data_IF_483425435702
#
_entry.id   IF_483425435702
#
_cell.length_a   1.000
_cell.length_b   1.000
_cell.length_c   1.000
_cell.angle_alpha   90.00
_cell.angle_beta   90.00
_cell.angle_gamma   90.00
#
_symmetry.space_group_name_H-M   'P 1'
#
loop_
_entity.id
_entity.type
_entity.pdbx_description
1 polymer ?
#
# COMPACT_ATOMS: atom_id res chain seq x y z
N UNK A 1 -0.13 -2.59 -33.73
CA UNK A 1 -0.06 -3.41 -32.75
C UNK A 1 -0.27 -4.05 -31.55
N UNK A 2 -0.87 -4.97 -31.24
CA UNK A 2 -1.50 -5.21 -29.78
C UNK A 2 -0.58 -5.91 -29.20
N UNK A 3 -0.06 -5.91 -27.48
CA UNK A 3 0.26 -6.74 -26.63
C UNK A 3 -0.60 -7.99 -26.44
N UNK A 4 -0.72 -9.12 -26.70
CA UNK A 4 -1.47 -10.09 -26.24
C UNK A 4 -1.50 -10.43 -24.53
N UNK A 5 -2.50 -11.07 -23.88
CA UNK A 5 -2.37 -12.05 -22.60
C UNK A 5 -1.30 -12.51 -22.48
N UNK A 6 -0.25 -12.65 -21.88
CA UNK A 6 0.47 -14.07 -21.70
C UNK A 6 0.69 -14.31 -20.73
N UNK A 7 0.92 -15.24 -20.13
CA UNK A 7 1.40 -16.41 -18.76
C UNK A 7 2.57 -17.00 -18.52
N UNK A 8 3.54 -17.38 -18.14
CA UNK A 8 4.87 -18.15 -18.19
C UNK A 8 4.39 -18.45 -16.79
N UNK A 9 4.49 -19.87 -17.02
CA UNK A 9 4.67 -21.18 -15.78
C UNK A 9 6.13 -21.52 -15.98
N UNK A 10 6.88 -22.35 -14.94
CA UNK A 10 8.05 -23.48 -15.02
C UNK A 10 7.62 -24.70 -14.51
N UNK A 11 8.58 -25.84 -14.72
CA UNK A 11 8.84 -26.80 -14.11
C UNK A 11 10.08 -27.08 -13.96
N UNK A 12 10.92 -27.96 -13.64
CA UNK A 12 12.61 -28.34 -13.37
C UNK A 12 13.25 -27.85 -14.50
N UNK A 13 12.64 -28.41 -15.82
CA UNK A 13 13.41 -28.37 -16.94
C UNK A 13 12.55 -27.80 -17.93
N UNK A 14 11.17 -27.12 -17.97
CA UNK A 14 10.64 -26.82 -19.10
C UNK A 14 9.92 -25.18 -18.60
N UNK A 15 9.62 -24.12 -19.51
CA UNK A 15 9.11 -23.22 -19.75
C UNK A 15 8.06 -23.22 -20.60
N UNK A 16 7.12 -23.22 -19.27
CA UNK A 16 5.01 -23.21 -20.54
C UNK A 16 4.78 -22.06 -20.55
N UNK A 17 4.52 -21.36 -21.57
CA UNK A 17 3.87 -19.72 -22.21
C UNK A 17 2.39 -19.95 -22.78
N UNK A 18 1.80 -19.35 -22.06
CA UNK A 18 0.38 -19.32 -22.48
C UNK A 18 0.33 -17.81 -23.36
N UNK A 19 -0.50 -18.09 -24.51
CA UNK A 19 -0.58 -16.43 -24.86
C UNK A 19 -2.18 -16.74 -25.66
N UNK A 20 -3.14 -15.64 -24.67
CA UNK A 20 -3.88 -15.65 -25.12
C UNK A 20 -4.65 -14.71 -26.35
N UNK A 21 -4.88 -14.86 -27.68
CA UNK A 21 -4.94 -13.75 -28.84
C UNK A 21 -5.99 -13.99 -29.59
N UNK A 22 -7.87 -13.62 -29.24
CA UNK A 22 -8.93 -14.04 -29.83
C UNK A 22 -9.03 -13.55 -30.92
N UNK A 23 -8.05 -12.56 -31.50
CA UNK A 23 -8.21 -11.88 -32.71
C UNK A 23 -7.41 -12.20 -34.08
N UNK A 24 -6.71 -13.60 -33.44
CA UNK A 24 -5.48 -13.96 -34.26
C UNK A 24 -5.95 -15.37 -34.78
N UNK A 25 -5.55 -15.34 -36.35
CA UNK A 25 -5.44 -16.38 -36.93
C UNK A 25 -4.15 -17.04 -37.05
N UNK A 26 -5.22 -18.46 -36.69
CA UNK A 26 -4.12 -19.72 -36.41
C UNK A 26 -3.15 -19.89 -37.24
N UNK A 27 -3.52 -19.78 -38.65
CA UNK A 27 -2.77 -19.83 -39.83
C UNK A 27 -1.16 -19.19 -39.81
N UNK A 28 -1.45 -18.10 -39.18
CA UNK A 28 -0.09 -16.87 -39.36
C UNK A 28 0.67 -16.66 -38.48
N UNK A 29 0.58 -17.53 -36.83
CA UNK A 29 0.87 -17.45 -35.63
C UNK A 29 2.52 -17.92 -36.14
N UNK A 30 3.84 -16.92 -35.47
CA UNK A 30 4.73 -17.08 -35.96
C UNK A 30 5.61 -17.52 -34.70
N UNK A 31 6.39 -18.31 -33.97
CA UNK A 31 6.86 -17.98 -32.99
C UNK A 31 9.01 -18.15 -32.99
N UNK A 32 9.07 -17.20 -32.61
CA UNK A 32 10.93 -17.64 -32.60
C UNK A 32 11.75 -17.51 -31.68
N UNK A 33 12.65 -18.53 -31.20
CA UNK A 33 12.95 -18.63 -29.63
C UNK A 33 14.46 -18.43 -30.04
N UNK A 34 15.54 -17.28 -29.16
CA UNK A 34 16.28 -16.64 -29.68
C UNK A 34 17.13 -16.91 -28.22
N UNK A 35 17.58 -17.91 -27.62
CA UNK A 35 18.33 -17.77 -26.64
C UNK A 35 17.48 -17.98 -25.30
N UNK A 36 17.81 -16.24 -25.25
CA UNK A 36 17.05 -15.73 -23.89
C UNK A 36 15.70 -14.92 -24.72
N UNK A 37 15.60 -14.80 -25.76
CA UNK A 37 13.98 -14.01 -26.06
C UNK A 37 13.54 -14.74 -27.19
N UNK A 38 12.21 -14.63 -26.58
CA UNK A 38 10.53 -14.88 -27.46
C UNK A 38 9.96 -14.55 -27.86
N UNK A 39 9.93 -14.37 -29.49
CA UNK A 39 9.29 -13.32 -30.21
C UNK A 39 8.08 -13.93 -30.51
N UNK A 40 6.79 -13.53 -30.10
CA UNK A 40 5.58 -14.17 -31.08
C UNK A 40 5.02 -13.03 -32.06
N UNK A 41 4.20 -13.38 -33.37
CA UNK A 41 3.90 -12.67 -33.84
C UNK A 41 2.66 -13.33 -34.79
N UNK A 42 1.56 -12.68 -34.45
CA UNK A 42 0.38 -13.27 -35.45
C UNK A 42 -0.54 -11.87 -35.33
N UNK A 43 -1.07 -11.00 -36.56
CA UNK A 43 -2.00 -10.06 -36.50
C UNK A 43 -2.43 -10.06 -36.00
N UNK A 44 -3.49 -9.53 -35.39
CA UNK A 44 -2.56 -7.46 -35.07
C UNK A 44 -1.82 -7.56 -33.70
N UNK A 45 -1.55 -9.11 -33.16
CA UNK A 45 -0.76 -9.36 -31.91
C UNK A 45 0.74 -9.39 -32.48
N UNK A 46 1.48 -8.59 -31.32
CA UNK A 46 3.12 -8.88 -31.28
C UNK A 46 3.60 -8.81 -29.91
N UNK A 47 4.39 -10.23 -29.59
CA UNK A 47 4.95 -9.85 -28.23
C UNK A 47 6.45 -10.05 -28.21
N UNK A 48 7.19 -9.69 -27.35
CA UNK A 48 8.66 -9.87 -27.04
C UNK A 48 9.22 -9.97 -25.57
N UNK A 49 9.17 -11.08 -25.56
CA UNK A 49 9.68 -11.83 -24.24
C UNK A 49 11.53 -11.80 -23.82
N UNK A 50 11.82 -10.63 -22.93
CA UNK A 50 13.44 -11.32 -22.69
C UNK A 50 13.14 -12.55 -21.16
N UNK A 51 13.65 -13.69 -21.05
CA UNK A 51 13.66 -14.29 -20.18
C UNK A 51 14.91 -14.24 -19.39
N UNK A 52 14.62 -14.42 -18.19
CA UNK A 52 16.06 -14.26 -17.14
C UNK A 52 16.71 -14.85 -17.32
N UNK A 53 16.63 -16.13 -18.12
CA UNK A 53 17.94 -17.53 -18.28
C UNK A 53 17.45 -17.50 -19.78
N UNK A 54 18.06 -18.93 -20.32
CA UNK A 54 18.27 -19.19 -21.63
C UNK A 54 17.42 -20.36 -21.95
N UNK A 55 16.42 -20.21 -23.12
CA UNK A 55 15.59 -21.54 -23.42
C UNK A 55 16.29 -22.39 -24.82
N UNK A 56 15.97 -23.60 -24.83
CA UNK A 56 16.55 -24.46 -26.05
C UNK A 56 15.50 -24.51 -27.03
N UNK A 57 15.65 -24.18 -28.32
CA UNK A 57 14.54 -24.82 -29.31
C UNK A 57 14.55 -26.44 -29.64
N UNK A 58 14.16 -27.23 -29.45
CA UNK A 58 13.74 -28.53 -29.69
C UNK A 58 13.21 -28.88 -31.41
N UNK A 59 13.39 -30.00 -31.56
CA UNK A 59 12.05 -30.15 -32.99
C UNK A 59 11.10 -30.71 -32.30
N UNK A 60 10.79 -31.12 -30.99
CA UNK A 60 9.87 -31.78 -30.52
C UNK A 60 8.68 -30.46 -30.16
N UNK A 61 9.11 -29.30 -30.01
CA UNK A 61 8.47 -28.02 -29.56
C UNK A 61 6.71 -27.72 -30.02
N UNK A 62 6.04 -28.54 -30.00
CA UNK A 62 5.08 -28.72 -30.47
C UNK A 62 3.91 -27.16 -29.91
N UNK A 63 3.54 -26.28 -30.47
CA UNK A 63 2.93 -25.24 -30.17
C UNK A 63 1.45 -26.08 -30.30
N UNK A 64 0.38 -26.14 -29.08
CA UNK A 64 -0.33 -26.58 -29.45
C UNK A 64 -1.62 -24.72 -29.10
N UNK A 65 -2.85 -25.28 -29.89
CA UNK A 65 -4.35 -24.18 -29.51
C UNK A 65 -5.00 -24.61 -29.21
N UNK A 66 -5.68 -23.93 -28.17
CA UNK A 66 -6.50 -24.32 -27.53
C UNK A 66 -8.17 -23.54 -27.97
N UNK A 67 -8.62 -23.80 -29.40
CA UNK A 67 -9.97 -23.33 -29.07
C UNK A 67 -10.96 -23.11 -28.59
N UNK A 68 -11.03 -24.04 -27.49
CA UNK A 68 -12.15 -22.91 -26.39
C UNK A 68 -11.82 -21.96 -25.54
N UNK A 69 -10.60 -21.68 -25.34
CA UNK A 69 -9.62 -20.32 -24.46
C UNK A 69 -9.29 -19.67 -25.65
N UNK A 70 -9.28 -20.15 -26.64
CA UNK A 70 -8.55 -18.93 -27.72
C UNK A 70 -6.84 -18.48 -27.06
N UNK A 71 -6.30 -19.91 -26.58
CA UNK A 71 -5.27 -19.56 -26.03
C UNK A 71 -3.88 -20.32 -26.66
N UNK A 72 -2.87 -20.12 -26.93
CA UNK A 72 -1.33 -20.76 -27.90
C UNK A 72 -0.90 -21.31 -26.93
N UNK A 73 -0.54 -22.32 -26.53
CA UNK A 73 0.36 -23.04 -25.32
C UNK A 73 1.78 -23.23 -26.26
N UNK A 74 2.96 -22.77 -25.60
CA UNK A 74 4.18 -23.18 -26.25
C UNK A 74 5.00 -23.85 -25.11
N UNK A 75 5.71 -24.53 -24.96
CA UNK A 75 6.21 -25.73 -23.87
C UNK A 75 8.00 -24.94 -24.68
N UNK A 76 8.87 -24.83 -23.82
CA UNK A 76 10.71 -24.86 -24.01
C UNK A 76 11.23 -25.24 -22.83
N UNK A 77 12.60 -26.08 -23.88
CA UNK A 77 13.01 -26.44 -22.57
C UNK A 77 13.87 -25.66 -22.02
N UNK A 78 14.69 -25.53 -20.78
CA UNK A 78 15.64 -24.62 -20.28
C UNK A 78 16.99 -25.31 -20.66
N UNK A 79 17.71 -24.44 -20.82
CA UNK A 79 19.42 -24.95 -21.14
C UNK A 79 20.38 -25.40 -20.43
N UNK A 80 19.66 -24.96 -18.86
CA UNK A 80 20.03 -25.46 -17.61
C UNK A 80 19.19 -26.46 -17.11
N UNK A 81 18.64 -27.57 -16.58
CA UNK A 81 18.48 -28.02 -16.53
C UNK A 81 18.20 -28.22 -15.03
N UNK A 82 16.73 -27.70 -14.04
CA UNK A 82 17.07 -27.44 -12.74
C UNK A 82 17.07 -25.77 -12.18
N UNK A 83 17.53 -24.72 -13.20
CA UNK A 83 17.90 -23.70 -13.30
C UNK A 83 16.31 -23.18 -13.49
N UNK A 84 16.18 -22.70 -12.28
CA UNK A 84 14.88 -21.86 -11.79
C UNK A 84 15.25 -20.25 -12.02
N UNK A 85 13.74 -19.89 -13.01
CA UNK A 85 13.86 -18.83 -13.47
C UNK A 85 12.86 -17.61 -12.94
N UNK A 86 13.53 -16.89 -12.15
CA UNK A 86 13.20 -15.86 -10.84
C UNK A 86 11.88 -14.96 -12.12
N UNK A 87 10.66 -14.37 -11.41
CA UNK A 87 10.17 -13.37 -11.94
C UNK A 87 9.54 -13.50 -13.55
N UNK A 88 8.95 -14.51 -13.26
CA UNK A 88 7.98 -14.48 -15.07
C UNK A 88 6.90 -13.99 -14.73
N UNK A 89 6.47 -13.79 -13.82
CA UNK A 89 4.95 -12.91 -13.31
C UNK A 89 5.30 -11.26 -13.19
N UNK A 90 6.37 -10.63 -13.45
CA UNK A 90 6.65 -9.03 -13.64
C UNK A 90 6.60 -9.05 -14.78
N UNK A 91 5.60 -8.47 -15.92
CA UNK A 91 5.06 -8.39 -17.24
C UNK A 91 6.18 -7.72 -17.60
N UNK A 92 6.04 -6.56 -16.74
CA UNK A 92 6.97 -5.01 -17.18
C UNK A 92 8.74 -5.18 -16.97
N UNK A 93 8.80 -6.68 -16.43
CA UNK A 93 10.37 -7.13 -16.38
C UNK A 93 10.70 -7.62 -17.46
N UNK A 94 9.62 -8.28 -17.60
CA UNK A 94 9.69 -9.40 -19.07
C UNK A 94 9.91 -8.52 -20.46
N UNK A 95 8.98 -7.73 -20.70
CA UNK A 95 9.10 -6.49 -21.71
C UNK A 95 10.07 -5.90 -22.29
N UNK A 96 10.76 -5.94 -20.97
CA UNK A 96 12.21 -4.87 -21.19
C UNK A 96 13.36 -5.66 -21.96
N UNK A 97 13.64 -5.03 -22.20
CA UNK A 97 15.78 -5.89 -23.18
C UNK A 97 16.13 -5.75 -21.78
N UNK A 98 16.98 -6.23 -21.60
CA UNK A 98 18.40 -6.49 -20.80
C UNK A 98 19.30 -5.35 -21.37
N UNK A 99 19.86 -4.63 -19.97
CA UNK A 99 20.88 -3.87 -20.67
C UNK A 99 22.17 -4.65 -20.84
N UNK A 100 23.04 -4.97 -21.88
CA UNK A 100 24.51 -5.40 -22.17
C UNK A 100 25.46 -4.90 -21.74
N UNK A 101 25.68 -4.88 -20.77
CA UNK A 101 27.11 -4.30 -20.15
C UNK A 101 28.01 -4.66 -21.32
N UNK A 102 28.21 -3.11 -21.77
CA UNK A 102 28.81 -3.16 -22.63
C UNK A 102 30.93 -3.38 -22.12
N UNK A 103 31.52 -3.96 -22.44
CA UNK A 103 32.74 -4.11 -22.15
C UNK A 103 33.41 -3.00 -22.48
N UNK A 104 34.13 -2.00 -21.74
CA UNK A 104 34.58 -0.64 -22.09
C UNK A 104 35.44 -0.80 -23.31
N UNK A 105 35.86 -0.73 -24.33
CA UNK A 105 37.05 -1.17 -25.60
C UNK A 105 38.24 -0.42 -25.00
N UNK A 106 39.62 -1.00 -25.00
CA UNK A 106 40.45 -1.19 -24.45
C UNK A 106 41.24 0.22 -25.40
N UNK A 107 41.63 1.39 -25.33
CA UNK A 107 42.18 1.89 -26.13
C UNK A 107 43.48 2.15 -24.69
N UNK A 108 44.82 1.56 -25.34
CA UNK A 108 46.09 1.85 -25.11
C UNK A 108 46.49 2.97 -25.33
N UNK A 109 46.60 3.97 -24.25
CA UNK A 109 47.69 5.13 -24.58
C UNK A 109 48.32 5.86 -23.19
N UNK A 110 49.67 5.75 -23.25
CA UNK A 110 50.56 5.80 -21.66
C UNK A 110 50.65 6.88 -21.27
N UNK A 111 50.42 7.06 -20.28
CA UNK A 111 50.54 8.11 -19.03
C UNK A 111 50.32 8.00 -17.44
N UNK A 112 50.87 7.83 -16.32
CA UNK A 112 50.65 7.49 -15.21
C UNK A 112 50.36 8.89 -14.33
N UNK A 113 49.21 8.89 -13.79
CA UNK A 113 49.04 9.57 -12.74
C UNK A 113 47.46 9.46 -12.05
N UNK A 114 46.88 8.41 -11.16
CA UNK A 114 46.36 8.83 -9.52
C UNK A 114 44.43 9.14 -10.10
N UNK A 115 44.73 8.69 -9.30
CA UNK A 115 42.67 8.03 -8.99
C UNK A 115 41.81 8.97 -8.87
N UNK A 116 40.92 8.89 -9.12
CA UNK A 116 39.60 9.79 -8.95
C UNK A 116 38.11 8.59 -8.80
N UNK A 117 37.49 8.88 -8.29
CA UNK A 117 36.38 8.35 -7.85
C UNK A 117 35.19 7.42 -8.94
N UNK A 118 34.70 6.82 -9.39
CA UNK A 118 33.37 6.33 -10.20
C UNK A 118 32.85 7.35 -10.16
N UNK A 119 33.17 8.17 -11.26
CA UNK A 119 31.41 8.87 -11.62
C UNK A 119 31.35 7.61 -13.45
N UNK A 120 29.64 7.37 -12.71
CA UNK A 120 29.18 6.88 -14.02
C UNK A 120 29.04 7.79 -15.42
N UNK A 121 29.17 7.73 -16.38
CA UNK A 121 29.26 8.71 -17.25
C UNK A 121 28.06 8.17 -18.69
N UNK A 122 27.41 8.52 -18.13
CA UNK A 122 25.51 8.45 -18.94
C UNK A 122 25.84 9.03 -20.08
N UNK A 123 26.57 9.33 -21.27
CA UNK A 123 26.25 10.13 -22.65
C UNK A 123 26.29 8.92 -23.62
N UNK A 124 25.67 9.64 -25.23
CA UNK A 124 25.10 8.37 -26.25
C UNK A 124 24.38 7.44 -26.02
N UNK A 125 23.23 7.96 -26.19
CA UNK A 125 21.63 7.15 -26.62
C UNK A 125 21.04 8.06 -27.17
N UNK A 126 21.48 9.48 -28.26
CA UNK A 126 20.95 10.26 -29.18
C UNK A 126 19.77 9.72 -30.32
N UNK A 127 19.08 8.85 -29.63
CA UNK A 127 17.69 8.32 -30.44
C UNK A 127 16.32 8.75 -29.92
N UNK A 128 15.56 9.28 -30.24
CA UNK A 128 14.04 9.59 -29.94
C UNK A 128 14.31 10.58 -28.73
N UNK A 129 14.42 11.60 -28.67
CA UNK A 129 14.31 12.98 -28.31
C UNK A 129 12.74 13.10 -28.03
N UNK A 130 11.92 12.51 -27.92
CA UNK A 130 10.17 13.31 -27.39
C UNK A 130 10.40 14.91 -27.43
N UNK A 131 9.96 15.40 -28.64
CA UNK A 131 10.29 16.98 -28.16
C UNK A 131 8.84 17.15 -27.00
N UNK A 132 9.02 17.41 -25.85
CA UNK A 132 7.89 17.76 -25.36
C UNK A 132 7.53 19.40 -25.36
N UNK A 133 6.45 19.67 -25.52
CA UNK A 133 5.95 21.38 -25.33
C UNK A 133 6.96 22.08 -24.68
N UNK A 134 7.74 22.65 -24.07
CA UNK A 134 8.46 23.16 -22.95
C UNK A 134 6.85 24.00 -22.83
N UNK A 135 5.95 24.14 -21.77
CA UNK A 135 5.31 25.41 -21.38
C UNK A 135 6.10 25.77 -20.41
N UNK A 136 6.62 26.98 -20.49
CA UNK A 136 7.44 27.88 -19.99
C UNK A 136 6.32 28.72 -19.02
N UNK A 137 5.62 27.69 -17.83
CA UNK A 137 5.11 28.18 -16.74
C UNK A 137 5.67 27.46 -15.79
N UNK A 138 7.33 27.64 -15.85
CA UNK A 138 8.05 27.36 -14.33
C UNK A 138 8.12 27.84 -12.80
N UNK A 139 6.88 27.97 -12.09
CA UNK A 139 6.53 28.35 -10.85
C UNK A 139 5.37 27.76 -10.02
N UNK A 140 5.29 26.67 -10.56
CA UNK A 140 4.18 25.74 -10.26
C UNK A 140 4.51 24.28 -9.36
N UNK A 141 4.20 24.14 -8.47
CA UNK A 141 4.98 23.34 -7.04
C UNK A 141 4.41 21.77 -7.92
N UNK A 142 5.43 20.68 -8.05
CA UNK A 142 5.26 19.69 -8.55
C UNK A 142 4.79 18.44 -7.67
N UNK A 143 3.70 17.30 -8.14
CA UNK A 143 3.26 16.35 -7.09
C UNK A 143 2.94 15.36 -8.25
N UNK A 144 2.29 14.24 -7.63
CA UNK A 144 1.79 13.02 -8.33
C UNK A 144 3.39 11.99 -8.48
N UNK A 145 3.49 10.82 -9.04
CA UNK A 145 4.15 10.01 -8.94
C UNK A 145 5.73 10.59 -9.23
N UNK A 146 6.54 10.47 -7.98
CA UNK A 146 8.10 10.57 -8.30
C UNK A 146 8.51 12.39 -8.30
N UNK A 147 7.15 13.05 -8.36
CA UNK A 147 6.82 14.95 -8.36
C UNK A 147 7.24 15.18 -10.15
N UNK A 148 6.63 14.46 -11.01
CA UNK A 148 6.43 14.70 -12.24
C UNK A 148 5.18 15.24 -12.72
N UNK A 149 4.07 15.46 -11.85
CA UNK A 149 2.92 15.61 -12.13
C UNK A 149 2.92 17.48 -11.95
N UNK A 150 2.63 18.58 -12.59
CA UNK A 150 2.25 19.71 -12.82
C UNK A 150 1.13 20.28 -13.11
N UNK A 151 0.46 21.10 -13.13
CA UNK A 151 -0.62 22.09 -13.59
C UNK A 151 -1.65 21.84 -13.89
N UNK A 152 -1.93 20.62 -13.43
CA UNK A 152 -4.00 20.20 -13.58
C UNK A 152 -4.87 20.51 -12.77
N UNK A 153 -4.48 21.53 -11.59
CA UNK A 153 -5.20 22.10 -10.22
C UNK A 153 -6.63 22.73 -11.12
N UNK A 154 -6.55 23.83 -11.51
CA UNK A 154 -7.52 24.53 -12.67
C UNK A 154 -8.44 23.56 -12.80
N UNK A 155 -8.29 22.35 -13.78
CA UNK A 155 -9.12 21.56 -14.26
C UNK A 155 -9.84 20.56 -13.49
N UNK A 156 -9.90 20.26 -11.93
CA UNK A 156 -10.54 19.07 -11.07
C UNK A 156 -10.52 20.06 -9.56
N UNK A 157 -10.35 21.28 -9.82
CA UNK A 157 -10.56 22.03 -8.20
C UNK A 157 -11.99 21.40 -7.50
N UNK A 158 -13.46 20.90 -7.82
CA UNK A 158 -13.93 20.51 -7.20
C UNK A 158 -13.90 19.11 -6.72
N UNK A 159 -13.11 18.12 -7.35
CA UNK A 159 -12.80 16.51 -7.27
C UNK A 159 -11.48 16.82 -6.22
N UNK A 160 -10.37 17.25 -6.38
CA UNK A 160 -9.59 17.99 -5.19
C UNK A 160 -10.14 18.13 -4.54
N UNK A 161 -11.25 18.72 -4.11
CA UNK A 161 -11.63 19.49 -2.33
C UNK A 161 -11.80 18.31 -2.10
N UNK A 162 -12.49 16.82 -2.66
CA UNK A 162 -13.08 16.19 -1.83
C UNK A 162 -11.63 15.22 -1.67
N UNK A 163 -10.47 15.08 -2.34
CA UNK A 163 -9.31 14.30 -2.39
C UNK A 163 -8.29 14.65 -1.52
N UNK A 164 -8.04 16.36 -1.38
CA UNK A 164 -7.04 17.14 0.11
C UNK A 164 -7.52 17.66 0.57
N UNK A 165 -6.60 18.00 1.30
CA UNK A 165 -7.23 18.58 2.70
C UNK A 165 -6.45 20.18 2.72
N UNK A 166 -5.88 20.76 1.25
CA UNK A 166 -5.11 21.76 0.98
C UNK A 166 -5.37 22.35 -0.40
N UNK A 167 -6.03 23.16 -0.88
CA UNK A 167 -6.74 23.71 -2.12
C UNK A 167 -5.38 24.48 -3.13
N UNK A 168 -4.43 25.41 -1.96
CA UNK A 168 -3.54 25.96 -3.01
C UNK A 168 -2.09 25.35 -3.25
N UNK A 169 -2.33 24.22 -3.50
CA UNK A 169 -0.98 23.03 -3.19
C UNK A 169 0.02 23.69 -4.93
N UNK A 170 -0.55 24.25 -5.68
CA UNK A 170 -0.15 24.54 -6.78
C UNK A 170 1.35 25.54 -6.85
N UNK A 171 0.38 26.69 -5.94
CA UNK A 171 1.41 27.91 -5.57
C UNK A 171 2.11 27.69 -4.33
N UNK A 172 1.71 26.54 -3.54
CA UNK A 172 2.81 26.17 -2.36
C UNK A 172 3.78 25.64 -2.35
N UNK A 173 4.93 26.07 -1.94
CA UNK A 173 6.27 24.89 -2.01
C UNK A 173 6.07 23.76 -1.06
N UNK A 174 7.16 22.47 -1.38
CA UNK A 174 6.85 21.64 -0.66
C UNK A 174 7.02 21.73 0.71
N UNK A 175 7.72 22.86 1.31
CA UNK A 175 8.20 23.17 2.56
C UNK A 175 7.41 24.00 3.36
N UNK A 176 6.99 24.64 2.36
CA UNK A 176 5.60 26.00 3.32
C UNK A 176 4.23 24.41 3.20
N UNK A 177 3.78 23.46 2.56
CA UNK A 177 3.17 22.29 2.02
C UNK A 177 3.52 21.85 3.57
N UNK A 178 4.16 21.07 4.29
CA UNK A 178 4.70 20.27 5.40
C UNK A 178 4.83 21.28 6.55
N UNK A 179 4.73 22.38 6.53
CA UNK A 179 4.48 23.34 7.81
C UNK A 179 2.74 23.61 8.04
N UNK A 180 2.52 23.95 6.74
CA UNK A 180 0.59 23.77 6.87
C UNK A 180 0.27 22.99 7.64
N UNK A 181 0.69 21.83 6.98
CA UNK A 181 0.16 20.04 7.05
C UNK A 181 0.53 19.71 8.31
N UNK A 182 1.12 19.89 8.90
CA UNK A 182 1.47 20.05 10.67
C UNK A 182 0.70 20.84 11.81
N UNK A 183 0.50 22.21 10.83
CA UNK A 183 -0.38 22.69 11.58
C UNK A 183 -1.44 22.28 11.71
N UNK A 184 -2.38 22.00 10.57
CA UNK A 184 -3.82 21.69 10.14
C UNK A 184 -3.95 20.07 11.03
N UNK A 185 -3.27 19.07 11.07
CA UNK A 185 -3.25 17.89 12.09
C UNK A 185 -2.92 18.54 13.20
N UNK A 186 -2.22 19.38 13.92
CA UNK A 186 -2.26 19.68 15.18
C UNK A 186 -3.86 20.16 15.56
N UNK A 187 -4.61 21.06 14.42
CA UNK A 187 -5.81 21.83 15.00
C UNK A 187 -6.90 20.82 15.06
N UNK A 188 -7.01 19.34 14.34
CA UNK A 188 -7.77 18.62 14.43
C UNK A 188 -7.45 17.74 15.07
N UNK A 189 -6.38 17.21 15.76
CA UNK A 189 -6.00 16.36 16.93
C UNK A 189 -6.80 16.75 18.09
N UNK A 190 -7.88 15.66 18.43
CA UNK A 190 -8.60 16.10 19.35
C UNK A 190 -8.11 14.77 20.92
N UNK A 191 -8.22 15.54 21.95
CA UNK A 191 -7.59 14.82 22.81
C UNK A 191 -8.35 13.97 23.46
N UNK A 192 -9.97 14.74 23.75
CA UNK A 192 -10.49 13.23 24.54
C UNK A 192 -11.09 12.06 23.19
N UNK A 193 -10.86 12.49 21.63
CA UNK A 193 -10.74 11.07 21.64
C UNK A 193 -9.87 10.12 21.50
N UNK A 194 -8.77 11.27 21.49
CA UNK A 194 -7.17 10.13 21.86
C UNK A 194 -7.44 9.58 23.13
N UNK A 195 -8.52 9.86 24.17
CA UNK A 195 -8.02 9.79 25.12
C UNK A 195 -9.13 8.22 25.72
N UNK A 196 -10.59 8.79 25.01
CA UNK A 196 -11.37 7.91 24.78
C UNK A 196 -11.15 6.56 24.13
N UNK A 197 -10.11 6.53 22.88
CA UNK A 197 -9.94 5.13 22.07
C UNK A 197 -8.62 4.54 23.33
N UNK A 198 -8.18 5.15 24.27
CA UNK A 198 -6.98 4.87 24.99
C UNK A 198 -7.61 4.04 26.36
N UNK A 199 -8.13 4.88 26.97
CA UNK A 199 -9.12 3.78 28.09
C UNK A 199 -10.58 3.07 28.01
N UNK A 200 -11.22 3.05 27.17
CA UNK A 200 -12.33 3.01 27.15
C UNK A 200 -12.65 2.06 25.48
N UNK A 201 -11.74 2.16 24.73
CA UNK A 201 -11.89 1.55 23.39
C UNK A 201 -10.96 0.27 23.55
N UNK A 202 -10.23 -0.11 24.42
CA UNK A 202 -9.12 -1.23 24.85
C UNK A 202 -9.21 -2.92 24.27
N UNK A 203 -10.70 -2.81 24.56
CA UNK A 203 -10.53 -4.30 23.92
C UNK A 203 -11.04 -4.59 22.60
N UNK A 204 -11.51 -3.51 21.84
CA UNK A 204 -11.80 -3.94 20.38
C UNK A 204 -9.85 -3.59 19.85
N UNK A 205 -9.57 -2.72 20.25
CA UNK A 205 -8.38 -1.79 19.38
C UNK A 205 -7.18 -3.33 20.26
N UNK A 206 -7.03 -3.66 21.26
CA UNK A 206 -5.99 -4.57 21.61
C UNK A 206 -6.81 -5.98 20.31
N UNK A 207 -7.82 -6.45 20.05
CA UNK A 207 -8.31 -7.25 19.21
C UNK A 207 -7.52 -7.03 17.63
N UNK A 208 -7.30 -5.74 17.75
CA UNK A 208 -6.63 -5.22 15.83
C UNK A 208 -5.31 -5.09 16.44
N UNK A 209 -5.03 -4.89 17.38
CA UNK A 209 -3.30 -5.15 18.08
C UNK A 209 -2.48 -5.73 18.03
N UNK A 210 -3.11 -7.30 18.19
CA UNK A 210 -2.62 -8.47 18.23
C UNK A 210 -3.23 -9.20 17.00
N UNK A 211 -4.28 -9.12 15.97
CA UNK A 211 -4.40 -9.32 14.86
C UNK A 211 -3.42 -9.45 14.03
N UNK A 212 -2.95 -10.80 13.21
CA UNK A 212 -1.70 -11.00 12.62
C UNK A 212 -2.20 -11.02 11.22
N UNK A 213 -1.80 -9.94 10.94
CA UNK A 213 -1.88 -9.98 8.93
C UNK A 213 -1.14 -11.17 8.23
N UNK A 214 -1.98 -11.17 7.13
CA UNK A 214 -0.91 -12.59 5.89
C UNK A 214 0.87 -12.30 5.91
N UNK A 215 1.27 -10.91 5.88
CA UNK A 215 2.45 -10.42 5.92
C UNK A 215 3.32 -10.53 7.34
N UNK A 216 2.95 -11.15 8.21
CA UNK A 216 3.61 -10.89 9.45
C UNK A 216 4.64 -12.52 9.40
N UNK A 217 4.25 -13.44 8.91
CA UNK A 217 5.54 -14.41 8.50
C UNK A 217 6.18 -13.73 7.25
N UNK A 218 7.48 -13.87 7.68
CA UNK A 218 8.03 -13.37 6.59
C UNK A 218 8.87 -14.52 5.42
N UNK A 219 7.40 -14.88 4.50
CA UNK A 219 7.81 -16.07 3.68
C UNK A 219 7.55 -15.66 1.89
N UNK A 220 8.83 -15.23 1.34
CA UNK A 220 9.26 -13.99 0.57
C UNK A 220 8.79 -15.39 -0.91
N UNK A 221 8.17 -16.53 -0.61
CA UNK A 221 7.90 -17.17 -2.10
C UNK A 221 6.37 -18.00 -1.84
N UNK A 222 5.41 -17.27 -1.38
CA UNK A 222 3.86 -17.57 -0.69
C UNK A 222 2.80 -16.78 -1.57
N UNK A 223 3.77 -15.21 -2.14
CA UNK A 223 3.13 -14.48 -2.75
C UNK A 223 2.72 -14.99 -3.93
N UNK A 224 1.58 -14.94 -4.61
CA UNK A 224 0.99 -15.38 -5.83
C UNK A 224 0.30 -14.67 -6.75
N UNK A 225 0.03 -13.54 -7.61
CA UNK A 225 -0.76 -12.84 -8.49
C UNK A 225 -1.82 -13.70 -8.91
N UNK A 226 -3.44 -13.71 -8.43
CA UNK A 226 -3.83 -13.74 -9.72
C UNK A 226 -4.23 -14.12 -10.80
N UNK A 227 -4.79 -14.32 -12.01
CA UNK A 227 -5.15 -13.68 -13.20
C UNK A 227 -6.28 -12.87 -13.57
N UNK A 228 -6.82 -11.73 -12.71
CA UNK A 228 -7.32 -11.09 -12.49
C UNK A 228 -6.20 -9.50 -12.22
N UNK A 229 -5.00 -10.00 -11.52
CA UNK A 229 -4.11 -9.06 -11.02
C UNK A 229 -3.23 -8.85 -12.04
N UNK A 230 -3.14 -10.63 -12.76
CA UNK A 230 -1.93 -10.15 -14.18
C UNK A 230 -2.66 -9.22 -15.05
N UNK A 231 -3.81 -9.26 -15.45
CA UNK A 231 -4.74 -8.72 -16.59
C UNK A 231 -4.89 -7.28 -16.26
N UNK A 232 -4.54 -6.87 -15.09
CA UNK A 232 -4.61 -5.82 -15.05
C UNK A 232 -3.35 -5.21 -15.01
N UNK A 233 -1.91 -5.89 -14.67
CA UNK A 233 -0.66 -5.73 -15.24
C UNK A 233 -0.75 -5.11 -16.45
N UNK A 234 -1.53 -5.97 -17.54
CA UNK A 234 -1.35 -5.76 -19.00
C UNK A 234 -2.21 -4.51 -19.34
N UNK A 235 -3.60 -3.96 -18.58
CA UNK A 235 -4.07 -2.98 -18.87
C UNK A 235 -3.45 -1.27 -18.94
N UNK A 236 -2.49 -1.77 -17.37
CA UNK A 236 -1.67 -0.34 -16.64
C UNK A 236 -0.76 0.00 -18.38
N UNK A 237 -0.08 -1.23 -18.59
CA UNK A 237 0.87 -1.09 -19.95
C UNK A 237 2.27 -1.29 -19.08
N UNK A 238 3.14 -0.89 -20.33
CA UNK A 238 4.66 -1.19 -19.82
C UNK A 238 5.28 0.28 -20.17
N UNK A 239 5.36 1.54 -19.00
CA UNK A 239 6.38 2.18 -19.08
C UNK A 239 7.77 2.27 -18.45
N UNK A 240 9.23 2.90 -19.10
CA UNK A 240 9.78 3.07 -18.18
C UNK A 240 9.96 4.53 -17.32
N UNK A 241 10.70 4.61 -16.49
CA UNK A 241 10.60 5.77 -15.99
C UNK A 241 12.03 6.11 -15.38
N UNK A 242 12.76 7.38 -16.38
CA UNK A 242 13.97 8.06 -15.92
C UNK A 242 13.92 8.76 -14.81
N UNK A 243 14.39 8.55 -13.82
CA UNK A 243 13.95 8.91 -12.78
C UNK A 243 15.90 9.66 -12.34
N UNK A 244 15.64 10.54 -11.60
CA UNK A 244 17.18 11.13 -11.33
C UNK A 244 16.87 10.47 -9.73
N UNK A 245 18.49 10.64 -9.00
CA UNK A 245 18.43 10.52 -7.85
C UNK A 245 17.18 10.69 -6.43
N UNK A 246 17.22 12.07 -7.02
CA UNK A 246 16.10 12.84 -6.06
C UNK A 246 14.65 12.55 -6.07
N UNK A 247 14.12 12.08 -7.13
CA UNK A 247 13.18 11.57 -7.79
C UNK A 247 13.00 9.97 -7.64
N UNK A 248 14.00 9.70 -7.66
CA UNK A 248 14.13 8.20 -7.15
C UNK A 248 13.87 8.27 -4.93
N UNK A 249 14.28 8.89 -4.53
CA UNK A 249 13.93 9.06 -3.04
C UNK A 249 12.95 9.18 -3.10
N UNK A 250 12.06 10.74 -3.88
CA UNK A 250 10.73 11.44 -3.63
C UNK A 250 9.97 9.64 -3.83
N UNK A 251 9.85 8.69 -4.83
CA UNK A 251 9.44 7.72 -5.16
C UNK A 251 9.05 6.75 -3.84
N UNK A 252 10.10 6.53 -3.32
CA UNK A 252 10.62 5.71 -2.49
C UNK A 252 9.74 5.91 -1.11
N UNK A 253 9.78 7.20 -0.65
CA UNK A 253 9.30 7.73 0.45
C UNK A 253 7.88 7.79 0.16
N UNK A 254 7.23 8.48 -0.75
CA UNK A 254 5.62 8.60 -1.08
C UNK A 254 5.24 6.66 -1.18
N UNK A 255 5.78 6.17 -1.57
CA UNK A 255 5.63 4.41 -1.87
C UNK A 255 5.32 4.31 -0.48
N UNK A 256 6.32 4.39 1.06
CA UNK A 256 6.04 4.19 2.22
C UNK A 256 5.00 4.43 3.03
N UNK A 257 4.51 6.06 2.99
CA UNK A 257 3.95 6.51 3.23
C UNK A 257 2.18 6.19 2.84
N UNK A 258 2.38 5.99 1.54
CA UNK A 258 0.89 5.29 0.48
C UNK A 258 0.73 3.71 1.46
N UNK A 259 1.96 2.96 1.81
CA UNK A 259 1.88 1.38 2.08
C UNK A 259 1.21 1.63 3.97
N UNK A 260 1.81 2.77 4.40
CA UNK A 260 1.60 2.80 5.89
C UNK A 260 0.15 3.16 6.05
N UNK A 261 -0.23 3.88 5.42
CA UNK A 261 -2.25 4.15 5.33
C UNK A 261 -2.89 3.11 4.52
N UNK A 262 -2.41 1.91 3.50
CA UNK A 262 -3.22 0.54 3.10
C UNK A 262 -2.99 -0.31 4.88
N UNK A 263 -1.56 -0.44 4.83
CA UNK A 263 -1.31 -1.46 6.19
C UNK A 263 -2.16 -0.88 7.27
N UNK A 264 -2.69 0.52 7.85
CA UNK A 264 -3.44 0.64 8.72
C UNK A 264 -4.92 0.05 8.54
N UNK A 265 -5.49 0.59 7.15
CA UNK A 265 -6.48 0.16 7.02
C UNK A 265 -6.86 -1.49 6.37
N UNK A 266 -5.74 -2.24 6.32
CA UNK A 266 -5.93 -3.69 6.11
C UNK A 266 -5.85 -4.22 7.71
N UNK A 267 -5.23 -3.76 8.65
CA UNK A 267 -5.53 -4.05 9.85
C UNK A 267 -6.80 -3.65 10.97
N UNK A 268 -7.22 -2.53 10.18
CA UNK A 268 -8.79 -2.01 11.24
C UNK A 268 -9.87 -2.51 10.44
N UNK A 269 -9.63 -3.16 9.39
CA UNK A 269 -10.50 -3.83 8.58
C UNK A 269 -10.38 -5.38 8.71
N UNK A 270 -9.26 -5.70 9.34
CA UNK A 270 -9.17 -7.44 9.41
C UNK A 270 -8.98 -8.00 7.93
N UNK A 271 -8.78 -7.17 7.14
CA UNK A 271 -8.50 -7.75 6.01
C UNK A 271 -9.98 -7.50 4.24
N UNK A 272 -10.86 -6.96 5.44
CA UNK A 272 -11.91 -7.09 4.82
C UNK A 272 -12.46 -5.63 3.71
N UNK A 273 -11.86 -5.41 3.60
CA UNK A 273 -12.38 -3.87 2.77
C UNK A 273 -13.58 -3.50 2.76
N UNK A 274 -14.28 -2.07 3.20
CA UNK A 274 -15.09 -1.35 3.39
C UNK A 274 -15.01 0.02 2.36
N UNK A 275 -16.35 0.56 1.90
CA UNK A 275 -16.18 2.00 1.30
C UNK A 275 -15.65 3.13 2.29
N UNK A 276 -15.10 3.10 3.38
CA UNK A 276 -14.17 4.13 3.90
C UNK A 276 -12.52 3.82 3.77
N UNK A 277 -12.36 2.60 3.19
CA UNK A 277 -11.14 2.17 2.95
C UNK A 277 -10.57 2.96 2.11
N UNK A 278 -10.95 3.76 1.17
CA UNK A 278 -10.40 4.15 0.28
C UNK A 278 -10.18 5.86 0.60
N UNK A 279 -11.24 5.99 1.73
CA UNK A 279 -11.11 7.48 2.46
C UNK A 279 -9.73 7.08 2.94
N UNK A 280 -9.64 5.99 4.18
CA UNK A 280 -8.75 5.78 5.08
C UNK A 280 -7.57 5.90 4.73
N UNK A 281 -6.91 5.55 3.65
CA UNK A 281 -5.90 5.47 2.86
C UNK A 281 -5.52 6.68 2.27
N UNK A 282 -6.81 7.16 1.40
CA UNK A 282 -6.31 8.72 1.03
C UNK A 282 -5.65 9.74 2.19
N UNK A 283 -6.25 9.51 3.28
CA UNK A 283 -6.71 10.80 4.33
C UNK A 283 -5.39 10.12 5.20
N UNK A 284 -4.99 9.04 5.61
CA UNK A 284 -3.83 8.66 6.70
C UNK A 284 -2.37 8.96 5.83
N UNK A 285 -2.62 9.01 4.12
CA UNK A 285 -1.04 9.38 3.58
C UNK A 285 -0.87 10.81 3.29
N UNK A 286 -0.17 11.56 3.56
CA UNK A 286 -0.36 13.18 3.43
C UNK A 286 0.54 12.96 1.82
N UNK A 287 1.14 12.17 1.21
CA UNK A 287 1.36 11.89 -0.01
C UNK A 287 0.29 12.41 -0.61
N UNK A 288 -1.16 11.52 -0.72
CA UNK A 288 -2.30 11.72 -1.45
C UNK A 288 -3.26 12.91 -1.32
N UNK A 289 -2.97 13.27 0.59
CA UNK A 289 -4.16 14.41 0.80
C UNK A 289 -3.74 15.97 1.30
N UNK A 290 -2.05 15.81 0.84
CA UNK A 290 -1.12 16.97 0.98
C UNK A 290 -0.27 17.04 -0.60
N UNK A 291 -0.25 16.28 -1.29
CA UNK A 291 0.84 15.80 -2.28
C UNK A 291 2.13 16.24 -1.88
N UNK A 292 2.60 15.99 -0.15
CA UNK A 292 3.35 16.12 0.69
C UNK A 292 4.83 15.35 -0.04
N UNK A 293 5.68 15.92 -0.24
CA UNK A 293 7.35 15.16 -0.48
C UNK A 293 7.91 15.29 1.06
N UNK A 294 8.75 14.38 1.06
CA UNK A 294 9.42 14.12 2.28
C UNK A 294 10.78 14.35 2.09
N UNK A 295 11.50 14.77 3.18
CA UNK A 295 13.11 14.70 2.61
C UNK A 295 13.43 13.77 3.75
N UNK A 296 13.30 12.90 4.79
CA UNK A 296 13.71 11.40 5.31
C UNK A 296 12.72 11.20 5.76
N UNK A 297 13.34 9.36 5.89
CA UNK A 297 12.34 8.43 6.86
C UNK A 297 11.75 8.93 7.71
N UNK A 298 12.52 9.43 8.55
CA UNK A 298 11.95 10.12 9.94
C UNK A 298 10.80 10.51 9.95
N UNK A 299 11.28 11.80 8.64
CA UNK A 299 9.58 12.47 8.80
C UNK A 299 8.50 11.65 8.03
N UNK A 300 8.77 10.51 6.87
CA UNK A 300 7.52 9.66 6.80
C UNK A 300 6.97 8.90 8.17
N UNK A 301 8.01 8.30 8.64
CA UNK A 301 7.76 7.46 10.44
C UNK A 301 6.41 9.10 11.01
N UNK A 302 7.17 10.32 11.31
CA UNK A 302 6.59 11.06 11.90
C UNK A 302 4.98 11.20 11.72
N UNK A 303 4.95 11.82 10.07
CA UNK A 303 3.65 12.21 9.30
C UNK A 303 2.43 10.82 9.20
N UNK A 304 3.04 9.80 8.98
CA UNK A 304 2.54 8.55 9.51
C UNK A 304 1.53 8.27 11.13
N UNK A 305 2.63 8.21 11.16
CA UNK A 305 1.64 8.22 13.10
C UNK A 305 1.25 9.70 13.73
N UNK A 306 1.24 10.85 13.59
CA UNK A 306 0.64 11.85 13.57
C UNK A 306 -0.49 11.67 13.26
N UNK A 307 -0.43 11.58 11.73
CA UNK A 307 -1.85 11.03 11.21
C UNK A 307 -3.02 9.66 11.83
N UNK A 308 -2.21 8.92 12.01
CA UNK A 308 -3.09 7.96 12.20
C UNK A 308 -3.56 8.11 13.61
N UNK A 309 -3.02 8.99 14.06
CA UNK A 309 -3.73 9.89 15.75
C UNK A 309 -4.88 10.26 15.58
N UNK A 310 -4.89 11.33 14.50
CA UNK A 310 -6.05 12.60 14.13
C UNK A 310 -7.23 12.16 13.27
N UNK A 311 -7.00 11.22 12.27
CA UNK A 311 -8.24 11.21 11.69
C UNK A 311 -8.91 10.03 11.27
N UNK A 312 -8.36 8.67 11.39
CA UNK A 312 -9.38 7.53 11.28
C UNK A 312 -9.76 7.31 13.14
N UNK A 313 -11.07 6.24 12.44
CA UNK A 313 -11.65 6.13 13.59
C UNK A 313 -11.02 5.10 14.74
N UNK A 314 -9.68 4.42 14.98
CA UNK A 314 -9.42 4.01 16.19
C UNK A 314 -7.56 5.26 16.00
N UNK A 315 -7.57 5.87 17.20
CA UNK A 315 -6.69 6.51 17.95
C UNK A 315 -5.55 6.52 18.59
N UNK A 316 -4.90 4.99 18.17
CA UNK A 316 -4.27 4.06 19.27
C UNK A 316 -2.83 4.34 19.26
N UNK A 317 -2.06 4.84 19.92
CA UNK A 317 -0.65 4.59 19.45
C UNK A 317 0.02 3.22 19.64
N UNK A 318 -0.42 2.32 19.84
CA UNK A 318 0.20 0.90 20.10
C UNK A 318 -0.31 0.32 18.62
N UNK A 319 -1.32 0.81 18.14
CA UNK A 319 -1.96 0.02 16.88
C UNK A 319 -1.39 0.81 16.04
N UNK A 320 -0.80 2.23 16.05
CA UNK A 320 -0.25 2.73 14.94
C UNK A 320 1.34 2.27 15.02
N UNK A 321 2.00 1.91 16.21
CA UNK A 321 3.27 0.98 16.20
C UNK A 321 3.07 -0.35 15.79
N UNK A 322 1.90 -1.05 15.57
CA UNK A 322 2.03 -2.31 14.72
C UNK A 322 1.89 -2.22 13.35
N UNK A 323 0.84 -0.82 13.04
CA UNK A 323 0.79 -0.95 11.72
C UNK A 323 1.94 -0.43 10.75
N UNK A 324 3.28 0.50 11.66
CA UNK A 324 4.63 0.68 10.98
C UNK A 324 5.20 -0.79 11.21
N UNK A 325 5.10 -1.33 11.57
CA UNK A 325 5.77 -3.16 11.72
C UNK A 325 5.38 -3.61 10.87
N UNK A 326 3.96 -3.72 10.18
CA UNK A 326 3.47 -4.31 8.77
C UNK A 326 3.94 -3.63 7.77
N UNK A 327 4.08 -2.50 7.90
CA UNK A 327 4.74 -1.72 6.71
C UNK A 327 6.65 -2.13 6.72
N UNK A 328 7.27 -2.43 8.03
CA UNK A 328 8.26 -2.66 7.19
C UNK A 328 8.21 -4.39 7.12
N UNK A 329 7.26 -5.34 7.75
CA UNK A 329 7.11 -6.61 7.31
C UNK A 329 6.50 -6.57 5.65
N UNK A 330 5.85 -6.25 5.52
CA UNK A 330 5.45 -6.04 3.88
C UNK A 330 6.97 -5.22 2.82
N UNK A 331 7.49 -4.42 3.34
CA UNK A 331 8.77 -3.71 2.44
C UNK A 331 10.07 -5.38 2.63
N UNK A 332 10.23 -5.81 3.60
CA UNK A 332 10.94 -7.17 4.02
C UNK A 332 10.63 -8.57 2.97
N UNK A 333 9.17 -8.43 2.78
CA UNK A 333 8.56 -9.71 2.07
C UNK A 333 9.04 -9.29 0.29
N UNK A 334 9.88 -8.14 0.24
CA UNK A 334 9.68 -7.89 -1.28
C UNK A 334 9.09 -7.34 -2.43
N UNK A 335 9.03 -7.37 -3.38
CA UNK A 335 8.21 -6.57 -4.57
C UNK A 335 6.98 -6.79 -4.62
N UNK A 336 6.62 -8.19 -4.45
CA UNK A 336 5.61 -9.63 -5.10
C UNK A 336 4.57 -8.28 -4.11
N UNK A 337 4.86 -8.93 -2.33
CA UNK A 337 4.04 -8.56 -1.53
C UNK A 337 3.77 -6.75 -1.57
N UNK A 338 4.52 -6.29 -2.20
CA UNK A 338 4.45 -4.42 -2.54
C UNK A 338 3.50 -4.50 -3.29
N UNK A 339 3.67 -4.87 -4.49
CA UNK A 339 2.63 -4.96 -5.74
C UNK A 339 1.33 -5.51 -5.50
N UNK A 340 0.98 -6.43 -4.74
CA UNK A 340 -0.45 -6.57 -4.01
C UNK A 340 -1.06 -5.76 -3.23
N UNK A 341 -0.15 -4.98 -2.47
CA UNK A 341 -0.93 -3.83 -1.70
C UNK A 341 -1.14 -3.02 -2.73
N UNK A 342 -0.53 -2.32 -3.73
CA UNK A 342 -0.86 -1.38 -4.31
C UNK A 342 -1.80 -1.51 -5.45
N UNK A 343 -1.94 -2.78 -6.11
CA UNK A 343 -3.32 -3.40 -6.45
C UNK A 343 -4.65 -3.41 -5.99
N UNK A 344 -4.54 -3.73 -4.62
CA UNK A 344 -5.49 -3.42 -3.50
C UNK A 344 -5.87 -2.20 -3.88
N UNK A 345 -5.14 -0.83 -3.86
CA UNK A 345 -5.24 0.42 -3.23
C UNK A 345 -6.04 0.67 -4.72
N UNK A 346 -5.45 0.56 -5.80
CA UNK A 346 -5.87 0.73 -6.86
C UNK A 346 -7.32 0.67 -7.23
N UNK A 347 -7.83 -0.80 -6.93
CA UNK A 347 -8.72 -1.37 -6.78
C UNK A 347 -9.68 -0.82 -5.95
N UNK A 348 -9.50 -0.08 -5.19
CA UNK A 348 -10.42 0.51 -4.08
C UNK A 348 -10.32 1.70 -4.52
N UNK A 349 -9.74 2.48 -4.76
CA UNK A 349 -9.34 4.18 -5.70
C UNK A 349 -10.53 4.22 -6.62
N UNK A 350 -10.39 2.97 -7.85
CA UNK A 350 -10.99 2.97 -9.11
C UNK A 350 -12.47 2.59 -8.60
N UNK A 351 -13.17 2.36 -7.16
CA UNK A 351 -14.64 2.29 -6.92
C UNK A 351 -14.78 3.07 -6.03
N UNK A 352 -14.25 4.05 -5.88
CA UNK A 352 -14.43 5.65 -5.04
C UNK A 352 -14.55 7.00 -5.55
N UNK A 353 -15.48 7.60 -5.96
CA UNK A 353 -15.16 8.17 -6.70
C UNK A 353 -15.50 9.86 -5.29
N UNK A 354 -14.12 10.58 -5.92
CA UNK A 354 -13.37 11.03 -7.23
C UNK A 354 -11.94 10.15 -7.13
N UNK A 355 -11.92 9.87 -5.75
CA UNK A 355 -10.46 9.12 -5.61
C UNK A 355 -9.82 8.56 -6.61
N UNK A 356 -10.55 8.01 -7.79
CA UNK A 356 -9.76 7.09 -9.30
C UNK A 356 -8.53 7.98 -9.80
N UNK A 357 -9.00 9.45 -9.22
CA UNK A 357 -7.46 10.19 -9.98
C UNK A 357 -6.35 9.99 -9.19
N UNK A 358 -6.42 9.73 -7.76
CA UNK A 358 -5.23 9.09 -7.15
C UNK A 358 -4.29 7.77 -8.03
N UNK A 359 -5.35 6.93 -8.71
CA UNK A 359 -4.80 6.08 -9.71
C UNK A 359 -4.23 6.83 -10.84
N UNK A 360 -4.22 8.02 -11.35
CA UNK A 360 -3.85 8.32 -12.43
C UNK A 360 -2.55 8.91 -12.11
N UNK A 361 -2.93 9.83 -11.07
CA UNK A 361 -1.70 11.15 -10.13
C UNK A 361 -0.57 10.01 -9.58
N UNK A 362 -0.80 8.76 -8.99
CA UNK A 362 0.29 8.33 -7.85
C UNK A 362 0.17 6.49 -8.40
N UNK A 363 -1.12 5.64 -8.07
CA UNK A 363 -1.38 4.55 -7.84
C UNK A 363 -0.76 3.53 -8.99
N UNK A 364 -1.07 4.24 -10.52
CA UNK A 364 -0.91 3.63 -11.63
C UNK A 364 0.96 3.35 -11.68
N UNK A 365 1.05 4.53 -11.63
CA UNK A 365 2.71 4.38 -12.11
C UNK A 365 3.60 3.69 -10.80
N UNK A 366 2.71 4.00 -9.60
CA UNK A 366 3.55 2.74 -8.72
C UNK A 366 3.46 1.27 -9.21
N UNK A 367 2.16 0.60 -9.77
CA UNK A 367 1.91 -0.64 -9.98
C UNK A 367 2.82 -0.95 -11.59
N UNK A 368 3.33 -0.28 -12.14
CA UNK A 368 3.78 -0.12 -13.07
C UNK A 368 5.69 -0.22 -12.88
N UNK A 369 5.98 0.95 -12.04
CA UNK A 369 7.50 0.91 -11.39
C UNK A 369 7.99 -0.01 -10.50
N UNK A 370 7.28 -0.40 -9.61
CA UNK A 370 7.62 -1.34 -8.51
C UNK A 370 7.93 -2.99 -9.05
N UNK A 371 7.25 -2.98 -10.61
CA UNK A 371 7.76 -4.36 -11.59
C UNK A 371 9.09 -4.54 -11.72
N UNK A 372 9.30 -2.90 -12.19
CA UNK A 372 11.28 -2.97 -11.95
C UNK A 372 12.15 -2.89 -11.33
N UNK A 373 11.44 -2.23 -9.94
CA UNK A 373 12.57 -2.22 -8.88
C UNK A 373 13.12 -3.15 -8.41
N UNK A 374 14.32 -3.42 -8.17
CA UNK A 374 15.19 -4.51 -7.71
C UNK A 374 14.95 -4.70 -6.55
N UNK A 375 14.78 -5.64 -5.86
CA UNK A 375 14.33 -6.34 -4.67
C UNK A 375 14.92 -6.15 -3.54
N UNK A 376 16.33 -6.13 -3.99
CA UNK A 376 17.38 -5.84 -2.71
C UNK A 376 17.36 -4.47 -2.28
N UNK A 377 16.78 -3.00 -3.12
CA UNK A 377 16.54 -1.87 -2.46
C UNK A 377 15.14 -1.71 -2.26
N UNK A 378 14.10 -2.45 -2.38
CA UNK A 378 13.22 -2.81 -1.50
C UNK A 378 13.32 -3.08 0.05
N UNK A 379 14.49 -4.58 -0.07
CA UNK A 379 14.27 -4.76 1.22
C UNK A 379 15.03 -3.97 2.11
N UNK A 380 16.08 -3.51 1.63
CA UNK A 380 16.74 -2.42 1.73
C UNK A 380 16.11 -1.33 2.32
N UNK A 381 15.22 -0.70 1.75
CA UNK A 381 14.38 0.39 2.35
C UNK A 381 13.92 -0.13 3.51
N UNK A 382 13.43 -1.08 3.43
CA UNK A 382 12.57 -1.75 4.66
C UNK A 382 13.35 -1.60 6.26
N UNK A 383 14.68 -2.11 5.91
CA UNK A 383 15.87 -2.04 7.11
C UNK A 383 16.17 -1.05 7.54
N UNK A 384 16.38 0.06 6.35
CA UNK A 384 16.46 1.56 7.21
C UNK A 384 15.40 2.28 7.65
N UNK A 385 13.80 1.87 6.87
CA UNK A 385 12.86 2.39 7.49
C UNK A 385 12.71 2.39 8.89
N UNK A 386 12.69 0.73 9.49
CA UNK A 386 12.87 -0.08 10.53
C UNK A 386 13.67 0.71 11.51
N UNK A 387 15.18 1.28 11.32
CA UNK A 387 16.36 2.18 12.10
C UNK A 387 15.40 3.48 12.45
N UNK A 388 14.76 3.76 11.73
CA UNK A 388 14.00 4.85 12.40
C UNK A 388 13.38 4.98 13.57
N UNK A 389 13.85 5.74 14.64
CA UNK A 389 12.99 5.71 15.99
C UNK A 389 12.03 7.06 15.78
N UNK A 390 11.07 6.43 16.73
CA UNK A 390 9.99 7.56 16.81
C UNK A 390 9.22 7.56 18.18
N UNK A 391 9.32 8.91 18.72
CA UNK A 391 8.76 8.31 20.53
C UNK A 391 7.30 9.01 20.05
N UNK A 392 6.56 8.88 21.37
CA UNK A 392 5.83 10.11 21.80
C UNK A 392 5.91 11.57 22.01
N UNK A 393 7.09 12.07 22.11
CA UNK A 393 7.13 13.16 22.04
C UNK A 393 7.81 13.97 20.80
N UNK A 394 8.30 13.22 19.91
CA UNK A 394 8.62 13.60 18.96
C UNK A 394 6.90 13.81 18.30
N UNK A 395 6.25 13.28 18.50
CA UNK A 395 4.65 13.48 17.60
C UNK A 395 4.34 15.21 17.62
N UNK A 396 4.19 15.58 19.12
CA UNK A 396 3.97 17.43 19.21
C UNK A 396 2.68 17.12 19.89
N UNK A 397 1.64 16.34 19.85
CA UNK A 397 0.74 16.56 20.78
C UNK A 397 0.98 15.85 22.33
N UNK A 398 1.63 16.74 22.76
CA UNK A 398 1.79 16.01 24.49
C UNK A 398 1.40 14.80 24.76
N UNK A 399 1.02 13.85 24.19
CA UNK A 399 0.55 12.53 24.20
C UNK A 399 1.24 11.68 25.74
N UNK A 400 2.26 12.01 26.00
CA UNK A 400 2.91 11.67 27.49
C UNK A 400 2.12 12.50 28.61
N UNK A 401 1.85 13.27 28.51
CA UNK A 401 1.28 14.14 29.50
C UNK A 401 -0.10 13.92 29.53
N UNK A 402 -0.67 13.68 28.53
CA UNK A 402 -2.35 13.51 28.52
C UNK A 402 -2.73 12.07 29.09
N UNK A 403 -1.68 10.88 29.02
CA UNK A 403 -1.67 9.47 29.19
C UNK A 403 -1.66 9.80 30.32
N UNK A 404 -0.67 10.39 31.49
CA UNK A 404 -0.24 10.34 32.53
C UNK A 404 -1.32 10.83 33.42
N UNK A 405 -1.71 12.32 32.89
CA UNK A 405 -2.98 13.03 33.51
C UNK A 405 -4.14 11.92 33.40
N UNK A 406 -4.72 10.67 32.25
CA UNK A 406 -5.65 10.22 32.46
C UNK A 406 -5.86 9.33 33.08
N UNK A 407 -4.58 8.59 33.17
CA UNK A 407 -4.28 7.33 34.49
C UNK A 407 -4.35 7.41 35.91
N UNK A 408 -3.76 8.76 35.87
CA UNK A 408 -4.29 10.10 37.24
C UNK A 408 -5.61 9.68 37.79
N UNK A 409 -6.66 10.18 37.03
CA UNK A 409 -8.42 10.06 37.08
C UNK A 409 -8.78 8.92 37.32
N UNK A 410 -7.85 8.00 36.72
CA UNK A 410 -8.56 6.66 36.77
C UNK A 410 -7.69 5.92 37.81
N UNK A 411 -7.06 6.40 38.13
CA UNK A 411 -6.74 5.61 39.47
C UNK A 411 -7.60 6.11 40.77
N UNK A 412 -7.78 7.49 40.60
CA UNK A 412 -8.34 8.49 41.89
C UNK A 412 -9.98 8.23 41.72
N UNK A 413 -10.64 8.01 40.71
CA UNK A 413 -12.08 7.47 40.44
C UNK A 413 -11.82 6.07 40.75
N UNK A 414 -11.10 5.07 40.65
CA UNK A 414 -10.86 3.40 41.25
C UNK A 414 -11.24 3.57 42.83
N UNK A 415 -10.19 4.32 43.33
CA UNK A 415 -9.88 4.73 44.71
C UNK A 415 -10.61 4.91 45.32
N UNK A 416 -12.00 5.88 44.88
CA UNK A 416 -13.12 6.54 45.64
C UNK A 416 -14.39 5.56 45.34
N UNK A 417 -14.34 4.89 44.35
CA UNK A 417 -15.25 3.82 44.27
C UNK A 417 -15.25 2.60 45.35
N UNK A 418 -14.04 2.22 45.25
CA UNK A 418 -13.36 1.01 46.50
C UNK A 418 -13.82 1.70 47.69
N UNK A 419 -13.60 3.00 48.46
CA UNK A 419 -14.15 3.64 49.26
C UNK A 419 -15.63 3.66 49.69
N UNK A 420 -15.88 4.26 48.64
CA UNK A 420 -17.99 4.22 48.36
C UNK A 420 -18.31 2.62 48.59
N UNK A 421 -17.66 1.03 47.92
CA UNK A 421 -18.64 0.28 48.20
C UNK A 421 -17.71 -0.32 49.75
N UNK A 422 -16.87 0.05 50.33
CA UNK A 422 -16.63 0.12 51.90
C UNK A 422 -17.75 0.13 52.50
N UNK A 423 -17.69 1.84 52.16
CA UNK A 423 -19.07 2.67 53.03
C UNK A 423 -20.27 1.98 53.12
N UNK A 424 -20.65 1.07 51.44
CA UNK A 424 -22.23 -0.07 51.44
C UNK A 424 -22.02 -1.05 52.03
N UNK A 425 -21.09 -1.66 52.10
CA UNK A 425 -20.66 -3.16 53.22
C UNK A 425 -20.80 -2.68 54.71
N UNK A 426 -20.19 -1.66 55.14
CA UNK A 426 -20.53 -1.25 56.60
C UNK A 426 -21.80 -0.99 56.78
N UNK A 427 -22.74 -0.34 55.67
CA UNK A 427 -24.15 -0.42 56.21
C UNK A 427 -25.01 -1.68 56.24
N UNK A 428 -24.54 -2.65 55.33
CA UNK A 428 -25.26 -3.83 55.46
C UNK A 428 -25.17 -4.65 56.47
N UNK A 429 -23.79 -4.37 57.13
CA UNK A 429 -23.47 -5.44 57.94
C UNK A 429 -23.68 -4.53 59.66
N UNK A 430 -24.38 -3.45 59.67
CA UNK A 430 -24.97 -2.66 60.61
C UNK A 430 -26.09 -2.64 60.81
N UNK A 431 -26.82 -3.26 59.59
CA UNK A 431 -28.28 -3.23 59.23
C UNK A 431 -28.85 -5.08 59.90
N UNK A 432 -27.73 -5.87 59.93
CA UNK A 432 -28.03 -7.06 60.25
C UNK A 432 -28.08 -7.57 61.79
N UNK A 433 -27.78 -6.16 62.27
CA UNK A 433 -27.97 -6.98 63.85
C UNK A 433 -29.10 -5.66 64.97
N UNK A 434 -30.26 -5.61 63.97
CA UNK A 434 -31.46 -5.29 64.97
C UNK A 434 -32.94 -6.32 63.99
N UNK A 435 -32.93 -7.30 63.96
CA UNK A 435 -34.13 -8.23 64.51
C UNK A 435 -33.70 -9.80 64.78
N UNK A 436 -33.89 -9.20 66.53
CA UNK A 436 -34.58 -10.94 67.14
C UNK A 436 -35.75 -10.45 67.71
N UNK A 437 -36.58 -11.10 67.16
CA UNK A 437 -37.61 -12.19 67.64
C UNK A 437 -39.00 -11.77 67.32
N UNK A 438 -39.66 -12.22 66.68
CA UNK A 438 -41.38 -12.96 66.73
C UNK A 438 -43.16 -11.93 66.68
N UNK A 439 -43.42 -12.06 64.96
CA UNK A 439 -44.96 -13.12 65.72
C UNK A 439 -45.07 -13.30 64.16
N UNK A 440 -46.36 -14.47 64.21
CA UNK A 440 -46.32 -15.21 62.85
C UNK A 440 -47.72 -15.44 62.54
N UNK A 441 -48.01 -15.25 61.12
CA UNK A 441 -49.21 -16.20 60.69
C UNK A 441 -49.67 -15.64 59.79
N UNK A 442 -50.05 -16.24 58.69
CA UNK A 442 -50.99 -16.84 57.68
C UNK A 442 -51.43 -15.44 56.27
N UNK A 443 -51.47 -15.55 55.00
CA UNK A 443 -51.79 -16.93 54.11
C UNK A 443 -52.02 -16.17 52.16
N UNK A 444 -51.30 -17.18 51.53
CA UNK A 444 -51.90 -17.26 50.28
C UNK A 444 -52.27 -15.89 49.96
N UNK A 445 -52.35 -15.38 48.53
CA UNK A 445 -52.29 -16.38 47.12
C UNK A 445 -51.41 -15.60 46.27
N UNK A 446 -51.33 -16.15 45.00
CA UNK A 446 -50.90 -16.12 43.57
C UNK A 446 -51.73 -14.95 42.70
N UNK A 447 -51.32 -13.83 42.26
CA UNK A 447 -51.38 -13.43 40.85
C UNK A 447 -49.97 -12.97 39.85
N UNK A 448 -50.60 -13.78 38.79
CA UNK A 448 -49.77 -13.17 37.51
C UNK A 448 -50.43 -12.17 37.06
N UNK A 449 -49.96 -11.52 35.41
CA UNK A 449 -49.76 -10.92 34.65
C UNK A 449 -48.99 -10.00 34.64
N UNK A 450 -48.04 -10.24 33.35
CA UNK A 450 -48.14 -9.57 31.94
C UNK A 450 -49.16 -8.43 31.59
N UNK A 451 -48.37 -7.32 31.39
CA UNK A 451 -48.45 -6.38 30.68
C UNK A 451 -48.63 -5.95 29.12
N UNK A 452 -49.63 -6.59 28.20
CA UNK A 452 -49.67 -6.36 26.99
C UNK A 452 -49.89 -4.57 26.88
N UNK A 453 -49.21 -3.98 25.49
CA UNK A 453 -49.39 -2.54 24.93
C UNK A 453 -49.91 -3.22 23.65
N UNK A 454 -51.07 -2.28 23.42
CA UNK A 454 -51.97 -2.11 22.14
C UNK A 454 -52.61 -1.00 22.82
N UNK A 455 -53.31 -0.26 21.43
CA UNK A 455 -52.90 -0.06 20.44
C UNK A 455 -53.32 1.56 19.58
N UNK A 456 -53.19 2.07 18.62
CA UNK A 456 -53.73 2.50 17.45
C UNK A 456 -53.35 3.65 16.93
N UNK A 457 -52.43 3.21 15.41
CA UNK A 457 -52.85 3.78 14.00
C UNK A 457 -53.01 3.22 13.03
N UNK A 458 -54.26 2.90 13.18
CA UNK A 458 -54.45 2.95 11.17
C UNK A 458 -55.49 4.21 10.69
N UNK A 459 -54.70 4.83 9.03
CA UNK A 459 -54.84 3.85 8.01
C UNK A 459 -54.58 5.29 7.19
N UNK A 460 -54.39 4.59 5.71
CA UNK A 460 -54.54 4.40 4.38
C UNK A 460 -53.98 5.96 3.59
N UNK A 461 -53.67 6.55 2.76
CA UNK A 461 -53.31 5.25 1.15
C UNK A 461 -52.15 5.22 0.51
#
# INVERSE_FOLDING_TARGET
>A
MLTPFFELSQTDSEVLLVIKAPLANVSDAELTVNGDTIIFYCSPYYLRLHLPGKVVETEDDTGKYNCDGQEFLFSFFKENKNEHFPDLDMIGKLLVPKKKHTIKPVIEDCSPSEDAPDSESDDDSLGYIKQEIFNNNSSCAKFGFANKGQGIGNHLSLEFNEILDFTDFENTSSDERSSLREADEKNKFSEDHYLADLMEGCDEINGLVYWKPAWADSADDKVKFSREEMELFRTLGNRDYLLDEWEKKTALFSLVDILFAFAYNHRTTLGEYSVESAWTINKLSATLSWFQSFKTLKDVKLSCMRRSLVFPLYRHWDLSQEVLKDTINILKSGRRQLLKCFIAIYKMFNSSEPRYLLNELYITDYCIWIQKVSEKKIKKLGYLFEKEEVSKNDIGFELVELEAAALMVQEETESELVDQLKEMKIREDNNETSESDTDSSSSESSASTSLDSDDLSSSED
#
